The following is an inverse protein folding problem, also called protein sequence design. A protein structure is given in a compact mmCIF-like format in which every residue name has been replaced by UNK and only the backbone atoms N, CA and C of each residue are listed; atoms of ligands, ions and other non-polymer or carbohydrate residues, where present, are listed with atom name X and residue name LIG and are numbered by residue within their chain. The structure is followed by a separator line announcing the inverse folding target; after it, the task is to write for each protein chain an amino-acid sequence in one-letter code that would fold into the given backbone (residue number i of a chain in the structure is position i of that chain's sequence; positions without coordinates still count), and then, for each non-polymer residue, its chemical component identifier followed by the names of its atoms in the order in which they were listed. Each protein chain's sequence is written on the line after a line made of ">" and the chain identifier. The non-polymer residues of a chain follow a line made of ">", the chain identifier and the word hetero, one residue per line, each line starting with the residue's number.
data_IF_532047475951
#
_entry.id   IF_532047475951
#
_cell.length_a   1.000
_cell.length_b   1.000
_cell.length_c   1.000
_cell.angle_alpha   90.00
_cell.angle_beta   90.00
_cell.angle_gamma   90.00
#
_symmetry.space_group_name_H-M   'P 1'
#
loop_
_entity.id
_entity.type
_entity.pdbx_description
1 polymer ?
#
# COMPACT_ATOMS: atom_id res chain seq x y z
N UNK A 1 -39.12 -12.30 3.22
CA UNK A 1 -38.65 -11.26 4.07
C UNK A 1 -38.61 -10.01 3.13
N UNK A 2 -39.38 -9.36 3.32
CA UNK A 2 -39.53 -8.06 2.71
C UNK A 2 -38.72 -7.04 2.77
N UNK A 3 -37.61 -7.31 1.63
CA UNK A 3 -36.10 -5.95 1.40
C UNK A 3 -37.33 -5.18 1.91
N UNK A 4 -37.11 -3.86 2.85
CA UNK A 4 -37.57 -2.51 2.89
C UNK A 4 -36.57 -1.76 1.72
N UNK A 5 -37.11 -0.39 0.91
CA UNK A 5 -36.81 -0.23 -0.72
C UNK A 5 -35.60 1.02 0.36
N UNK A 6 -34.39 0.95 -0.53
CA UNK A 6 -33.66 2.10 -0.18
C UNK A 6 -34.41 3.45 0.10
N UNK A 7 -34.07 4.61 0.70
CA UNK A 7 -34.63 5.32 0.37
C UNK A 7 -34.00 6.65 -0.60
N UNK A 8 -34.64 6.21 -1.69
CA UNK A 8 -34.51 7.34 -2.52
C UNK A 8 -35.30 8.76 -2.27
N UNK A 9 -34.11 9.48 -2.06
CA UNK A 9 -34.50 11.15 -2.12
C UNK A 9 -35.50 11.41 -3.57
N UNK A 10 -36.52 11.56 -3.18
CA UNK A 10 -37.29 12.06 -4.61
C UNK A 10 -36.54 13.74 -5.06
N UNK A 11 -36.18 14.07 -6.22
CA UNK A 11 -35.83 15.02 -6.27
C UNK A 11 -37.19 15.78 -7.33
N UNK A 12 -37.24 17.24 -6.59
CA UNK A 12 -38.78 17.79 -7.09
C UNK A 12 -39.19 17.58 -8.60
N UNK A 13 -38.25 17.03 -9.63
CA UNK A 13 -38.51 16.29 -10.74
C UNK A 13 -38.71 15.19 -11.53
N UNK A 14 -39.67 14.25 -11.03
CA UNK A 14 -40.22 13.78 -11.30
C UNK A 14 -39.49 12.25 -12.26
N UNK A 15 -38.56 12.16 -12.70
CA UNK A 15 -37.66 11.65 -13.72
C UNK A 15 -37.37 10.66 -13.00
N UNK A 16 -36.99 9.44 -13.83
CA UNK A 16 -36.64 7.76 -13.82
C UNK A 16 -35.05 8.41 -13.08
N UNK A 17 -34.99 7.38 -12.29
CA UNK A 17 -33.44 6.99 -11.98
C UNK A 17 -32.81 6.63 -13.21
N UNK A 18 -31.57 7.23 -13.96
CA UNK A 18 -30.87 6.99 -14.71
C UNK A 18 -29.32 6.50 -14.47
N UNK A 19 -28.72 5.64 -14.42
CA UNK A 19 -27.42 4.99 -14.44
C UNK A 19 -26.48 5.96 -14.89
N UNK A 20 -25.56 6.38 -14.32
CA UNK A 20 -24.35 7.27 -15.09
C UNK A 20 -23.82 6.02 -15.88
N UNK A 21 -23.75 6.90 -16.64
CA UNK A 21 -22.39 6.64 -18.16
C UNK A 21 -20.77 6.54 -17.49
N UNK A 22 -20.22 5.83 -18.94
CA UNK A 22 -18.53 6.43 -18.49
C UNK A 22 -18.39 6.44 -20.38
N UNK A 23 -17.26 7.27 -20.29
CA UNK A 23 -16.65 7.50 -21.06
C UNK A 23 -15.07 7.73 -20.41
N UNK A 24 -14.25 6.33 -20.73
CA UNK A 24 -13.28 5.89 -19.75
C UNK A 24 -13.25 6.30 -18.32
N UNK A 25 -12.53 6.96 -17.80
CA UNK A 25 -12.42 7.73 -16.75
C UNK A 25 -13.30 8.80 -16.10
N UNK A 26 -14.21 9.29 -17.22
CA UNK A 26 -14.97 10.32 -17.12
C UNK A 26 -16.19 9.43 -16.19
N UNK A 27 -17.34 10.43 -15.40
CA UNK A 27 -18.37 9.91 -15.26
C UNK A 27 -19.38 10.73 -15.81
N UNK A 28 -20.18 9.88 -16.46
CA UNK A 28 -21.16 10.97 -17.52
C UNK A 28 -22.89 10.65 -17.02
N UNK A 29 -23.12 11.97 -17.03
CA UNK A 29 -24.76 11.95 -16.70
C UNK A 29 -25.58 13.01 -17.57
N UNK A 30 -26.26 12.18 -18.41
CA UNK A 30 -26.71 12.97 -19.46
C UNK A 30 -26.02 13.24 -20.56
N UNK A 31 -24.91 12.42 -21.09
CA UNK A 31 -23.82 12.89 -22.11
C UNK A 31 -22.74 13.90 -21.16
N UNK A 32 -22.88 14.52 -20.20
CA UNK A 32 -22.21 15.83 -19.52
C UNK A 32 -21.50 14.95 -18.55
N UNK A 33 -20.20 15.43 -18.06
CA UNK A 33 -19.47 15.49 -16.82
C UNK A 33 -20.17 15.82 -15.78
N UNK A 34 -20.11 14.48 -15.12
CA UNK A 34 -20.84 14.73 -13.50
C UNK A 34 -20.06 15.11 -12.71
N UNK A 35 -20.87 15.81 -11.28
CA UNK A 35 -20.44 16.40 -10.24
C UNK A 35 -21.28 15.96 -9.17
N UNK A 36 -21.09 15.46 -8.52
CA UNK A 36 -21.79 14.97 -6.97
C UNK A 36 -21.89 13.69 -6.58
N UNK A 37 -22.01 13.25 -5.27
CA UNK A 37 -21.88 12.23 -4.89
C UNK A 37 -22.90 10.86 -5.49
N UNK A 38 -22.21 10.06 -5.29
CA UNK A 38 -22.15 8.95 -5.67
C UNK A 38 -22.18 7.35 -5.19
N UNK A 39 -22.52 6.44 -5.03
CA UNK A 39 -22.18 4.99 -4.33
C UNK A 39 -22.75 4.05 -5.40
N UNK A 40 -21.68 3.01 -5.16
CA UNK A 40 -22.19 1.78 -6.00
C UNK A 40 -22.60 0.55 -4.82
N UNK A 41 -23.86 -0.15 -5.22
CA UNK A 41 -24.02 -1.35 -4.44
C UNK A 41 -23.68 -2.65 -5.53
N UNK A 42 -23.22 -3.42 -4.63
CA UNK A 42 -23.24 -4.34 -5.00
C UNK A 42 -23.99 -5.97 -4.85
N UNK A 43 -24.55 -6.31 -5.41
CA UNK A 43 -25.41 -7.46 -5.59
C UNK A 43 -24.69 -8.88 -5.78
N UNK A 44 -25.02 -9.62 -4.65
CA UNK A 44 -23.69 -10.84 -4.92
C UNK A 44 -24.77 -12.09 -5.39
N UNK A 45 -25.81 -11.75 -5.40
CA UNK A 45 -26.51 -12.98 -5.67
C UNK A 45 -26.79 -13.21 -7.49
N UNK A 46 -26.63 -11.80 -8.53
CA UNK A 46 -27.11 -11.95 -9.54
C UNK A 46 -25.98 -11.45 -10.55
N UNK A 47 -24.85 -10.99 -10.30
CA UNK A 47 -23.66 -10.67 -11.01
C UNK A 47 -23.63 -9.29 -11.86
N UNK A 48 -24.59 -8.93 -11.51
CA UNK A 48 -25.09 -7.81 -12.08
C UNK A 48 -24.64 -6.43 -11.16
N UNK A 49 -24.01 -5.61 -11.70
CA UNK A 49 -23.40 -4.65 -10.72
C UNK A 49 -24.84 -3.69 -11.22
N UNK A 50 -25.61 -3.04 -10.04
CA UNK A 50 -26.27 -2.23 -9.75
C UNK A 50 -25.56 -0.92 -9.84
N UNK A 51 -25.49 0.23 -10.06
CA UNK A 51 -24.94 1.31 -9.79
C UNK A 51 -26.40 2.27 -9.53
N UNK A 52 -26.62 1.98 -7.82
CA UNK A 52 -27.83 2.44 -7.48
C UNK A 52 -27.13 4.36 -6.95
N UNK A 53 -27.46 5.02 -8.35
CA UNK A 53 -27.00 6.45 -7.98
C UNK A 53 -27.71 7.32 -7.65
N UNK A 54 -27.67 7.90 -6.01
CA UNK A 54 -27.96 9.30 -5.64
C UNK A 54 -27.11 10.07 -6.27
N UNK A 55 -27.88 11.29 -7.01
CA UNK A 55 -28.33 12.10 -7.64
C UNK A 55 -28.69 13.08 -6.58
N UNK A 56 -27.34 13.72 -6.05
CA UNK A 56 -27.98 15.08 -4.85
C UNK A 56 -27.45 15.90 -5.89
N UNK A 57 -28.28 16.52 -6.84
CA UNK A 57 -28.01 18.10 -7.44
C UNK A 57 -27.92 18.96 -6.11
N UNK A 58 -26.50 19.65 -6.11
CA UNK A 58 -26.14 20.66 -5.06
C UNK A 58 -26.70 22.11 -5.43
N UNK A 59 -27.70 21.92 -4.52
CA UNK A 59 -28.27 23.23 -4.84
C UNK A 59 -27.13 23.83 -3.76
N UNK A 60 -26.36 24.93 -4.14
CA UNK A 60 -25.34 25.79 -3.35
C UNK A 60 -25.30 25.71 -2.15
N UNK A 61 -24.32 25.09 -1.36
CA UNK A 61 -23.94 26.00 0.04
C UNK A 61 -24.07 24.70 0.88
N UNK A 62 -24.43 23.39 1.14
CA UNK A 62 -24.76 23.29 1.95
C UNK A 62 -22.99 22.78 2.78
N UNK A 63 -23.07 23.01 4.05
CA UNK A 63 -21.90 22.09 4.82
C UNK A 63 -21.47 20.92 4.71
N UNK A 64 -20.25 20.64 4.40
CA UNK A 64 -19.62 18.93 4.53
C UNK A 64 -20.09 18.44 5.87
N UNK A 65 -20.87 18.67 7.09
CA UNK A 65 -21.17 18.26 8.16
C UNK A 65 -22.63 17.45 7.47
N UNK A 66 -23.17 18.24 6.83
CA UNK A 66 -24.59 17.84 6.10
C UNK A 66 -24.33 16.24 5.44
N UNK A 67 -23.34 16.15 4.64
CA UNK A 67 -23.28 14.66 4.19
C UNK A 67 -22.32 13.56 5.00
N UNK A 68 -22.38 14.03 6.35
CA UNK A 68 -21.94 12.53 6.93
C UNK A 68 -23.44 12.53 7.93
N UNK A 69 -24.22 13.44 8.44
CA UNK A 69 -25.32 12.47 9.25
C UNK A 69 -26.72 11.84 8.09
N UNK A 70 -26.79 11.75 7.25
CA UNK A 70 -27.33 11.26 5.90
C UNK A 70 -26.97 9.61 5.60
N UNK A 71 -25.98 9.12 5.94
CA UNK A 71 -25.27 8.00 5.78
C UNK A 71 -26.01 6.97 6.68
N UNK A 72 -27.49 7.09 6.28
CA UNK A 72 -28.68 5.61 6.96
C UNK A 72 -27.87 4.24 6.62
N UNK A 73 -26.74 4.07 6.74
CA UNK A 73 -26.44 2.67 6.85
C UNK A 73 -27.93 1.81 6.35
N UNK A 74 -28.48 1.07 5.37
CA UNK A 74 -29.34 0.33 5.83
C UNK A 74 -28.15 -1.15 6.40
N UNK A 75 -28.48 -1.43 7.19
CA UNK A 75 -27.68 -2.72 7.65
C UNK A 75 -28.39 -4.16 7.06
N UNK A 76 -27.78 -4.01 5.50
CA UNK A 76 -27.97 -5.36 5.56
C UNK A 76 -27.59 -5.15 3.33
N UNK A 77 -26.34 -5.92 3.25
CA UNK A 77 -26.04 -5.95 1.73
C UNK A 77 -25.89 -4.60 0.98
N UNK A 78 -24.74 -3.97 1.57
CA UNK A 78 -24.30 -2.61 0.17
C UNK A 78 -22.55 -3.06 0.54
N UNK A 79 -22.41 -3.59 -0.85
CA UNK A 79 -21.25 -3.73 -0.86
C UNK A 79 -20.75 -2.52 -2.20
N UNK A 80 -20.08 -2.16 -2.23
CA UNK A 80 -19.23 -0.87 -3.35
C UNK A 80 -18.45 -0.17 -2.50
N UNK A 81 -18.38 1.72 -3.69
CA UNK A 81 -17.97 2.62 -3.37
C UNK A 81 -18.96 3.58 -3.00
N UNK A 82 -18.57 4.34 -2.05
CA UNK A 82 -19.12 6.22 -1.96
C UNK A 82 -18.26 7.22 -2.33
N UNK A 83 -18.37 8.06 -2.99
CA UNK A 83 -17.12 9.47 -2.65
C UNK A 83 -17.95 10.52 -4.07
N UNK A 84 -17.17 11.76 -4.19
CA UNK A 84 -17.86 12.70 -4.85
C UNK A 84 -17.13 12.73 -6.25
N UNK A 85 -17.91 13.06 -7.12
CA UNK A 85 -17.54 13.62 -8.51
C UNK A 85 -17.45 15.10 -8.90
N UNK A 86 -16.41 15.77 -9.42
CA UNK A 86 -16.35 16.89 -10.02
C UNK A 86 -15.93 16.80 -11.20
N UNK A 87 -16.82 17.51 -11.90
CA UNK A 87 -16.55 17.51 -13.62
C UNK A 87 -16.41 16.04 -14.06
N UNK A 88 -17.10 14.70 -13.52
CA UNK A 88 -17.03 13.95 -13.94
C UNK A 88 -16.03 13.09 -13.61
N UNK A 89 -15.03 13.51 -12.54
CA UNK A 89 -14.04 12.71 -11.86
C UNK A 89 -13.82 12.70 -10.91
N UNK A 90 -13.32 11.61 -10.10
CA UNK A 90 -13.48 11.43 -8.60
C UNK A 90 -12.68 12.38 -8.21
N UNK A 91 -12.92 13.24 -6.60
CA UNK A 91 -12.55 14.40 -6.06
C UNK A 91 -12.93 13.70 -4.62
N UNK A 92 -12.05 14.54 -3.92
CA UNK A 92 -12.08 14.44 -2.31
C UNK A 92 -12.22 12.11 -2.16
N UNK A 93 -12.51 12.36 -0.34
CA UNK A 93 -12.69 11.22 0.09
C UNK A 93 -13.76 9.87 -0.56
N UNK A 94 -12.75 8.87 -0.88
CA UNK A 94 -13.54 7.74 -1.56
C UNK A 94 -13.22 6.87 -0.73
N UNK A 95 -14.33 5.63 -0.17
CA UNK A 95 -14.59 4.64 0.54
C UNK A 95 -15.02 4.07 -0.18
N UNK A 96 -14.14 2.49 0.41
CA UNK A 96 -15.02 1.16 -0.49
C UNK A 96 -15.14 0.11 0.94
N UNK A 97 -16.13 -0.73 0.15
CA UNK A 97 -16.25 -1.93 1.27
C UNK A 97 -15.80 -3.15 1.09
N UNK A 98 -15.75 -4.01 2.07
CA UNK A 98 -16.12 -5.51 1.09
C UNK A 98 -17.63 -6.18 1.63
N UNK A 99 -17.53 -7.34 1.02
CA UNK A 99 -19.05 -7.70 0.69
C UNK A 99 -19.77 -8.16 1.92
N UNK A 100 -18.94 -8.07 3.32
CA UNK A 100 -19.28 -8.11 5.01
C UNK A 100 -19.64 -6.65 5.36
N UNK A 101 -19.53 -5.49 4.19
CA UNK A 101 -19.56 -4.73 4.86
C UNK A 101 -18.57 -3.55 5.99
N UNK A 102 -17.71 -4.24 6.07
CA UNK A 102 -16.38 -3.52 6.34
C UNK A 102 -15.68 -2.75 5.65
N UNK A 103 -15.30 -1.61 5.62
CA UNK A 103 -14.18 -0.89 5.19
C UNK A 103 -12.57 -1.83 4.39
N UNK A 104 -12.67 -2.08 3.16
CA UNK A 104 -11.74 -2.73 2.43
C UNK A 104 -10.52 -1.27 2.04
N UNK A 105 -11.21 -0.33 1.71
CA UNK A 105 -10.16 0.96 1.49
C UNK A 105 -10.88 2.37 1.53
N UNK A 106 -10.14 2.77 1.96
CA UNK A 106 -10.16 4.45 1.87
C UNK A 106 -8.98 4.80 0.89
N UNK A 107 -9.39 6.06 -0.32
CA UNK A 107 -8.68 6.93 -0.81
C UNK A 107 -8.87 8.52 -1.23
N UNK A 108 -7.64 9.13 -1.22
CA UNK A 108 -8.34 11.04 -1.04
C UNK A 108 -8.02 10.67 -2.88
N UNK A 109 -8.99 11.71 -3.68
CA UNK A 109 -8.98 12.13 -5.20
C UNK A 109 -8.63 13.12 -4.91
N UNK A 110 -8.12 13.68 -6.11
CA UNK A 110 -8.37 15.27 -6.62
C UNK A 110 -7.62 14.67 -8.43
N UNK A 111 -9.16 15.21 -9.05
CA UNK A 111 -9.16 15.44 -10.64
C UNK A 111 -9.10 14.09 -11.12
N UNK A 112 -9.63 12.67 -10.72
CA UNK A 112 -9.73 11.85 -10.65
C UNK A 112 -8.31 10.44 -10.40
N UNK A 113 -7.34 11.45 -10.02
CA UNK A 113 -6.05 10.69 -9.50
C UNK A 113 -5.85 10.42 -8.15
N UNK A 114 -5.53 9.42 -7.47
CA UNK A 114 -4.89 9.71 -5.85
C UNK A 114 -3.79 10.68 -5.56
N UNK A 115 -4.67 11.65 -4.88
CA UNK A 115 -3.70 12.77 -4.16
C UNK A 115 -3.72 12.90 -2.25
N UNK A 116 -2.60 12.61 -1.96
CA UNK A 116 -3.44 12.30 -0.18
C UNK A 116 -2.91 10.88 0.13
N UNK A 117 -3.48 10.52 1.24
CA UNK A 117 -3.29 9.11 2.24
C UNK A 117 -4.38 8.17 1.65
N UNK A 118 -3.50 7.13 1.16
CA UNK A 118 -4.64 5.87 0.66
C UNK A 118 -4.87 4.92 1.52
N UNK A 119 -5.59 4.36 2.27
CA UNK A 119 -5.58 3.47 3.49
C UNK A 119 -6.50 1.93 3.35
N UNK A 120 -5.65 0.80 3.62
CA UNK A 120 -6.75 -0.40 2.87
C UNK A 120 -6.57 -1.35 3.99
N UNK A 121 -7.79 -1.65 4.22
CA UNK A 121 -8.19 -2.80 5.60
C UNK A 121 -8.12 -4.33 4.98
N UNK A 122 -8.15 -5.22 5.63
CA UNK A 122 -8.06 -6.54 5.48
C UNK A 122 -9.57 -6.78 5.87
N UNK A 123 -10.39 -8.43 5.62
CA UNK A 123 -11.55 -8.66 5.68
C UNK A 123 -11.72 -8.57 7.51
N UNK A 124 -10.61 -8.61 8.40
CA UNK A 124 -10.84 -8.92 9.79
C UNK A 124 -10.72 -7.30 9.96
N UNK A 125 -10.77 -6.41 9.52
CA UNK A 125 -10.67 -4.91 9.93
C UNK A 125 -9.59 -4.08 10.33
N UNK A 126 -8.66 -5.59 10.36
CA UNK A 126 -6.73 -4.93 10.28
C UNK A 126 -6.83 -3.87 9.37
N UNK A 127 -5.32 -3.50 9.61
CA UNK A 127 -5.57 -2.40 8.82
C UNK A 127 -3.86 -3.16 7.88
N UNK A 128 -4.03 -3.06 6.16
CA UNK A 128 -3.23 -3.87 5.21
C UNK A 128 -2.28 -2.90 5.19
N UNK A 129 -2.65 -1.69 4.76
CA UNK A 129 -1.43 -0.58 4.10
C UNK A 129 -2.40 0.81 4.22
N UNK A 130 -1.10 1.53 4.23
CA UNK A 130 -1.36 2.89 4.17
C UNK A 130 -0.26 3.86 3.31
N UNK A 131 -0.64 4.18 2.56
CA UNK A 131 0.50 5.00 1.30
C UNK A 131 -0.22 6.42 1.34
N UNK A 132 1.10 7.47 0.69
CA UNK A 132 0.88 8.50 0.73
C UNK A 132 1.32 9.09 -0.69
N UNK A 133 0.12 9.99 -1.48
CA UNK A 133 -0.30 9.75 -3.29
C UNK A 133 -0.15 11.05 -3.50
N UNK A 134 0.92 11.55 -4.11
CA UNK A 134 0.67 13.21 -4.60
C UNK A 134 1.09 12.38 -6.29
N UNK A 135 -0.27 13.84 -6.84
CA UNK A 135 -0.77 13.51 -8.16
C UNK A 135 -0.33 12.07 -9.02
N UNK A 136 -1.24 11.24 -8.16
CA UNK A 136 -1.45 10.08 -8.55
C UNK A 136 0.19 8.73 -8.39
N UNK A 137 0.96 9.30 -8.18
CA UNK A 137 2.37 8.69 -7.66
C UNK A 137 2.61 8.91 -6.60
N UNK A 138 3.34 7.84 -5.87
CA UNK A 138 3.10 7.49 -4.26
C UNK A 138 4.58 8.64 -3.94
N UNK A 139 4.56 9.34 -2.86
CA UNK A 139 5.23 10.33 -2.64
C UNK A 139 4.67 10.54 -1.30
N UNK A 140 5.62 10.18 -0.21
CA UNK A 140 5.63 9.76 1.32
C UNK A 140 5.77 8.66 1.86
N UNK A 141 5.69 8.42 3.19
CA UNK A 141 5.58 6.65 3.81
C UNK A 141 4.68 6.05 2.96
N UNK A 142 5.11 4.63 2.47
CA UNK A 142 4.42 3.29 2.76
C UNK A 142 4.71 2.25 3.57
N UNK A 143 3.26 2.28 4.45
CA UNK A 143 3.73 1.18 5.78
C UNK A 143 2.79 -0.06 5.11
N UNK A 144 2.59 -1.37 5.77
CA UNK A 144 2.08 -2.25 5.39
C UNK A 144 2.28 -3.38 6.81
N UNK A 145 1.39 -4.06 6.95
CA UNK A 145 0.56 -4.22 8.23
C UNK A 145 0.13 -5.81 7.72
N UNK A 146 0.65 -6.89 8.54
CA UNK A 146 0.08 -8.42 8.50
C UNK A 146 -1.24 -8.27 8.98
N UNK A 147 -2.06 -9.54 8.88
CA UNK A 147 -3.71 -9.59 8.93
C UNK A 147 -3.51 -9.33 10.81
N UNK A 148 -2.31 -9.85 11.52
CA UNK A 148 -2.34 -9.74 12.99
C UNK A 148 -1.76 -8.62 13.71
N UNK A 149 -2.04 -6.93 12.81
CA UNK A 149 -2.10 -6.15 13.14
C UNK A 149 -0.68 -5.75 13.74
N UNK A 150 0.45 -6.54 12.86
CA UNK A 150 1.90 -6.50 13.36
C UNK A 150 2.51 -5.80 11.48
N UNK A 151 3.77 -4.67 11.70
CA UNK A 151 3.98 -4.33 10.45
C UNK A 151 4.83 -5.30 10.04
N UNK A 152 4.65 -4.79 8.96
CA UNK A 152 5.23 -6.11 7.48
C UNK A 152 6.43 -5.51 7.11
N UNK A 153 6.34 -3.95 6.39
CA UNK A 153 7.19 -3.45 5.95
C UNK A 153 6.64 -1.96 6.37
N UNK A 154 7.73 -1.01 5.62
CA UNK A 154 7.70 0.83 6.14
C UNK A 154 8.87 0.58 4.86
N UNK A 155 8.89 1.97 3.90
CA UNK A 155 9.10 2.49 3.25
C UNK A 155 9.06 3.93 3.11
N UNK A 156 9.67 4.79 2.25
CA UNK A 156 9.35 6.08 1.98
C UNK A 156 9.93 6.08 0.21
N UNK A 157 9.11 7.19 -0.45
CA UNK A 157 9.04 7.34 -2.12
C UNK A 157 9.08 8.40 -2.19
N UNK A 158 9.85 8.87 -2.57
CA UNK A 158 9.80 10.47 -3.61
C UNK A 158 9.43 10.32 -5.06
N UNK A 159 8.15 10.56 -5.60
CA UNK A 159 8.02 10.60 -7.28
C UNK A 159 7.92 9.16 -7.64
N UNK A 160 7.36 8.55 -6.90
CA UNK A 160 7.30 7.22 -7.29
C UNK A 160 8.54 5.92 -6.88
N UNK A 161 9.46 6.90 -6.28
CA UNK A 161 10.79 6.26 -6.74
C UNK A 161 11.32 5.82 -5.07
N UNK A 162 12.06 4.42 -4.66
CA UNK A 162 12.34 4.36 -3.40
C UNK A 162 13.26 4.74 -2.50
N UNK A 163 13.32 5.59 -1.87
CA UNK A 163 14.18 6.42 -1.02
C UNK A 163 14.52 6.51 0.15
N UNK A 164 15.91 6.76 0.74
CA UNK A 164 15.96 6.53 2.46
C UNK A 164 15.35 5.32 3.10
N UNK A 165 14.92 4.97 4.43
CA UNK A 165 14.91 3.26 4.79
C UNK A 165 13.93 2.57 4.46
N UNK A 166 14.45 1.54 4.13
CA UNK A 166 13.14 0.39 3.88
C UNK A 166 13.47 -0.40 5.18
N UNK A 167 12.42 -1.17 5.95
CA UNK A 167 12.59 -1.76 6.76
C UNK A 167 11.32 -3.08 6.94
N UNK A 168 11.71 -3.75 6.77
CA UNK A 168 10.52 -5.05 6.78
C UNK A 168 10.89 -5.97 8.42
N UNK A 169 9.50 -6.73 8.58
CA UNK A 169 9.86 -6.72 9.91
C UNK A 169 9.16 -9.02 9.51
N UNK A 170 9.58 -9.78 10.31
CA UNK A 170 9.32 -11.04 10.15
C UNK A 170 7.62 -11.12 11.07
N UNK A 171 6.97 -12.13 10.90
CA UNK A 171 5.26 -12.28 11.47
C UNK A 171 5.38 -12.30 13.37
N UNK A 172 6.78 -12.31 13.70
CA UNK A 172 7.11 -11.89 14.87
C UNK A 172 6.66 -10.91 15.76
N UNK A 173 7.20 -9.51 14.80
CA UNK A 173 7.33 -8.65 15.05
C UNK A 173 8.84 -8.08 14.96
N UNK A 174 9.61 -8.56 14.83
CA UNK A 174 10.92 -8.41 14.97
C UNK A 174 11.15 -8.07 13.45
N UNK A 175 12.47 -7.12 13.52
CA UNK A 175 12.78 -6.91 12.12
C UNK A 175 13.62 -7.83 11.70
N UNK A 176 13.16 -7.65 10.00
CA UNK A 176 13.48 -8.85 9.18
C UNK A 176 14.81 -8.44 8.33
N UNK A 177 14.86 -7.06 7.78
CA UNK A 177 15.84 -6.21 7.00
C UNK A 177 15.49 -4.72 7.56
N UNK A 178 16.64 -4.41 7.67
CA UNK A 178 16.96 -2.48 7.13
C UNK A 178 17.85 -2.63 6.23
N UNK A 179 17.62 -1.60 5.03
CA UNK A 179 18.27 -1.29 4.16
C UNK A 179 18.23 0.12 3.82
N UNK A 180 18.69 0.81 2.97
CA UNK A 180 18.85 2.32 2.60
C UNK A 180 18.65 2.21 1.42
N UNK A 181 17.97 3.39 0.66
CA UNK A 181 17.70 3.46 -0.72
C UNK A 181 18.17 4.96 -1.49
N UNK A 182 18.65 5.82 -2.24
CA UNK A 182 19.35 6.22 -3.15
C UNK A 182 18.78 6.33 -4.23
N UNK A 183 17.95 7.00 -5.02
CA UNK A 183 17.57 7.38 -6.34
C UNK A 183 16.83 5.95 -6.99
N UNK A 184 16.20 4.79 -5.78
CA UNK A 184 15.59 3.53 -6.25
C UNK A 184 16.94 2.44 -6.12
N UNK A 185 17.83 2.77 -6.18
CA UNK A 185 19.19 1.87 -6.13
C UNK A 185 19.71 1.76 -3.82
N UNK A 186 19.89 0.51 -3.40
CA UNK A 186 20.70 0.28 -2.75
C UNK A 186 21.77 0.99 -2.76
N UNK A 187 22.13 1.52 -1.24
CA UNK A 187 22.81 2.58 -0.77
C UNK A 187 23.25 2.13 0.85
N UNK A 188 24.57 2.12 0.99
CA UNK A 188 25.30 1.89 2.13
C UNK A 188 24.46 0.57 2.88
N UNK A 189 24.71 0.81 4.17
CA UNK A 189 25.19 -0.73 4.81
C UNK A 189 23.18 -1.84 5.00
N UNK A 190 23.34 -2.39 4.51
CA UNK A 190 21.69 -3.42 4.43
C UNK A 190 22.08 -4.58 5.66
N UNK A 191 21.47 -4.67 6.88
CA UNK A 191 21.50 -5.80 7.77
C UNK A 191 20.26 -6.09 8.00
N UNK A 192 20.33 -7.55 8.13
CA UNK A 192 19.40 -8.82 8.37
C UNK A 192 19.11 -9.44 9.26
N UNK A 193 17.97 -10.03 9.86
CA UNK A 193 18.27 -10.77 11.46
C UNK A 193 17.35 -11.89 11.44
N UNK A 194 17.88 -12.71 11.81
CA UNK A 194 16.92 -14.30 11.95
C UNK A 194 15.46 -13.63 12.70
N UNK A 195 14.98 -14.35 13.26
CA UNK A 195 13.27 -14.49 14.08
C UNK A 195 13.58 -14.40 15.54
N UNK A 196 14.67 -14.88 15.49
CA UNK A 196 15.21 -14.55 17.52
C UNK A 196 15.92 -12.99 17.54
N UNK A 197 15.59 -12.58 16.78
CA UNK A 197 16.51 -10.99 17.01
C UNK A 197 17.98 -11.17 15.99
N UNK A 198 18.98 -12.22 16.42
CA UNK A 198 19.89 -12.02 16.22
C UNK A 198 20.64 -11.93 14.91
N UNK A 199 21.39 -10.90 14.38
CA UNK A 199 21.63 -10.49 12.93
C UNK A 199 22.11 -11.86 12.11
N UNK A 200 21.76 -11.75 10.60
CA UNK A 200 21.49 -12.79 10.11
C UNK A 200 22.80 -12.47 9.04
N UNK A 201 22.84 -10.91 8.46
CA UNK A 201 23.90 -11.19 7.56
C UNK A 201 23.91 -9.23 7.85
N UNK A 202 25.52 -8.47 7.16
CA UNK A 202 25.31 -7.66 7.29
C UNK A 202 26.13 -7.69 5.73
N UNK A 203 25.70 -6.21 4.77
CA UNK A 203 26.50 -6.27 3.61
C UNK A 203 26.46 -4.86 3.09
N UNK A 204 27.54 -4.13 2.44
CA UNK A 204 27.33 -2.61 2.21
C UNK A 204 27.08 -2.98 0.53
N UNK A 205 26.25 -1.44 0.51
CA UNK A 205 25.89 -1.20 -1.32
C UNK A 205 26.32 -0.17 -1.28
N UNK A 206 26.63 0.45 -2.69
CA UNK A 206 27.03 1.80 -3.65
C UNK A 206 26.68 1.33 -4.88
N UNK A 207 25.57 2.10 -4.82
CA UNK A 207 24.71 2.04 -6.06
C UNK A 207 23.80 1.12 -7.24
N UNK A 208 23.58 0.13 -5.69
CA UNK A 208 22.48 -0.61 -5.85
C UNK A 208 23.84 -2.22 -6.28
N UNK A 209 24.95 -1.95 -6.10
CA UNK A 209 25.80 -3.03 -5.91
C UNK A 209 26.37 -3.19 -4.79
N UNK A 210 27.09 -4.71 -4.58
CA UNK A 210 27.71 -4.74 -3.03
C UNK A 210 29.19 -4.32 -3.53
N UNK A 211 29.51 -3.71 -2.51
CA UNK A 211 30.81 -3.12 -2.12
C UNK A 211 30.77 -3.07 -0.75
N UNK A 212 31.89 -3.40 -0.33
CA UNK A 212 33.03 -3.40 0.80
C UNK A 212 32.56 -4.84 1.86
N UNK A 213 32.32 -4.63 2.71
CA UNK A 213 32.37 -5.99 3.67
C UNK A 213 31.17 -6.75 3.54
N UNK A 214 31.59 -7.59 3.70
CA UNK A 214 29.88 -9.22 3.86
C UNK A 214 30.05 -9.54 4.72
N UNK A 215 29.37 -9.81 5.79
CA UNK A 215 29.63 -11.06 7.04
C UNK A 215 28.01 -11.49 7.25
N UNK A 216 27.94 -12.88 7.02
CA UNK A 216 26.76 -13.81 7.82
C UNK A 216 26.79 -14.38 9.26
N UNK A 217 26.22 -14.85 9.63
CA UNK A 217 25.89 -14.67 11.41
C UNK A 217 24.86 -16.42 11.23
N UNK A 218 25.31 -17.61 11.79
CA UNK A 218 24.28 -18.66 12.78
C UNK A 218 23.67 -17.58 13.54
N UNK A 219 21.95 -18.52 13.85
CA UNK A 219 21.55 -18.32 14.63
C UNK A 219 21.85 -17.99 16.10
N UNK A 220 23.23 -18.71 16.46
CA UNK A 220 23.22 -18.58 17.54
C UNK A 220 24.44 -17.18 17.71
N UNK A 221 24.34 -16.24 16.88
CA UNK A 221 25.18 -15.00 16.90
C UNK A 221 26.78 -15.24 16.51
N UNK A 222 26.95 -16.42 15.91
CA UNK A 222 28.83 -16.81 15.52
C UNK A 222 28.66 -16.24 14.02
N UNK A 223 30.15 -15.87 13.97
CA UNK A 223 30.16 -15.19 12.54
C UNK A 223 29.95 -16.71 11.73
N UNK A 224 29.89 -16.96 10.22
CA UNK A 224 29.79 -18.31 9.46
C UNK A 224 30.38 -17.82 8.42
N UNK A 225 30.44 -16.52 7.74
CA UNK A 225 31.39 -16.04 6.71
C UNK A 225 31.78 -14.86 6.59
N UNK A 226 32.66 -14.26 6.07
CA UNK A 226 33.26 -12.58 6.13
C UNK A 226 33.91 -12.67 4.56
N UNK A 227 33.31 -11.86 3.86
CA UNK A 227 34.00 -11.50 2.71
C UNK A 227 34.19 -10.15 1.92
N UNK A 228 34.87 -9.55 1.74
CA UNK A 228 35.18 -8.57 1.05
C UNK A 228 35.19 -8.31 -0.47
N UNK A 229 34.17 -7.37 -0.89
CA UNK A 229 33.97 -7.26 -2.46
C UNK A 229 34.06 -5.66 -2.58
N UNK A 230 34.71 -5.79 -3.75
CA UNK A 230 35.15 -4.15 -5.00
C UNK A 230 35.10 -4.04 -5.96
N UNK A 231 33.97 -3.55 -6.64
CA UNK A 231 33.35 -3.14 -8.07
C UNK A 231 33.17 -4.63 -8.09
N UNK A 232 32.47 -5.47 -7.42
CA UNK A 232 31.44 -6.74 -7.53
C UNK A 232 32.19 -8.10 -7.71
N UNK A 233 33.73 -7.48 -7.39
CA UNK A 233 34.62 -8.52 -7.18
C UNK A 233 35.08 -8.64 -5.86
N UNK A 234 35.25 -10.13 -5.70
CA UNK A 234 35.99 -10.59 -4.17
C UNK A 234 37.57 -9.86 -4.41
N UNK A 235 37.38 -9.07 -3.52
CA UNK A 235 38.74 -8.24 -3.01
C UNK A 235 39.13 -8.37 -1.59
N UNK A 236 40.12 -9.10 -1.58
CA UNK A 236 40.58 -9.10 0.44
C UNK A 236 40.32 -10.79 0.94
N UNK A 237 39.96 -10.91 2.49
CA UNK A 237 40.28 -11.97 3.15
C UNK A 237 38.71 -12.66 2.92
N UNK A 238 38.76 -13.89 2.54
CA UNK A 238 37.20 -14.60 2.51
C UNK A 238 37.71 -15.70 3.72
N UNK A 239 36.78 -15.67 4.75
CA UNK A 239 36.56 -16.44 5.65
C UNK A 239 36.01 -17.24 6.16
N UNK A 240 35.61 -18.66 6.54
CA UNK A 240 34.51 -18.99 6.90
C UNK A 240 34.55 -20.04 8.23
N UNK A 241 33.78 -20.37 8.84
CA UNK A 241 33.60 -20.77 10.18
C UNK A 241 32.56 -21.71 10.24
N UNK A 242 32.59 -23.14 11.02
CA UNK A 242 31.62 -23.65 11.20
C UNK A 242 30.88 -23.35 12.55
N UNK A 243 29.69 -24.07 13.09
CA UNK A 243 28.80 -23.41 14.40
C UNK A 243 29.02 -23.26 15.38
N UNK A 244 30.08 -24.56 15.91
CA UNK A 244 31.11 -24.59 16.94
C UNK A 244 32.47 -23.60 16.74
N UNK A 245 32.32 -22.68 15.69
CA UNK A 245 33.54 -21.44 15.67
C UNK A 245 34.72 -21.50 14.88
N UNK A 246 35.20 -23.00 14.52
CA UNK A 246 36.85 -23.67 14.27
C UNK A 246 36.38 -23.00 12.55
N UNK A 247 37.32 -22.11 12.35
CA UNK A 247 37.91 -21.71 10.80
C UNK A 247 38.39 -22.73 9.86
N UNK A 248 37.19 -22.91 8.75
CA UNK A 248 36.97 -24.22 7.86
C UNK A 248 37.28 -23.69 6.47
N UNK A 249 37.60 -22.39 6.35
CA UNK A 249 37.91 -21.65 4.95
C UNK A 249 38.65 -20.68 5.40
N UNK A 250 39.83 -20.15 4.79
CA UNK A 250 40.30 -18.98 4.13
C UNK A 250 41.31 -18.82 3.12
N UNK A 251 41.24 -17.59 2.24
CA UNK A 251 42.00 -17.46 1.18
C UNK A 251 41.68 -16.12 1.13
N UNK A 252 42.46 -15.29 0.35
CA UNK A 252 43.03 -13.69 0.22
C UNK A 252 42.88 -14.00 -1.35
N UNK A 253 41.88 -12.57 -1.88
CA UNK A 253 41.37 -12.35 -3.56
C UNK A 253 41.80 -10.97 -3.86
N UNK A 254 41.92 -11.34 -4.68
CA UNK A 254 42.52 -9.57 -5.92
C UNK A 254 42.11 -9.81 -6.93
N UNK A 255 40.59 -8.46 -7.23
CA UNK A 255 40.26 -8.65 -8.15
C UNK A 255 39.34 -10.25 -9.09
N UNK A 256 38.94 -10.65 -8.03
CA UNK A 256 38.24 -11.67 -8.11
C UNK A 256 39.14 -13.53 -8.58
N UNK A 257 40.51 -12.93 -8.08
CA UNK A 257 41.57 -13.91 -8.11
C UNK A 257 41.72 -14.13 -7.31
N UNK A 258 41.71 -16.14 -6.72
CA UNK A 258 42.26 -16.19 -5.32
C UNK A 258 43.95 -16.09 -5.09
N UNK A 259 44.60 -15.59 -4.39
CA UNK A 259 46.18 -15.83 -3.89
C UNK A 259 46.44 -17.50 -3.39
#
# INVERSE_FOLDING_TARGET
>A
MKTKPLFVMKTNMGKEKKDLEFDGEIALFEEKPFSGFCFENFDPIGGQHHADLAITEMFGGLPEEFYSSYMVRSTLDVFGSEGYYKNGKKDGLWTYWYPEGQKSSEAHYKDGVENGVTTRWYQNSQQLSEKHYKDGVEDGVTTYWNPNGQFSSKAHYKEGTLMGPHIIWHENGQMKNKEHYKDGKREGLRTSWHENGQKSTEMHYKEGTEDGLVIWWYQDGKKKCEKSFKDRQLNGLWTEWSEDGKKTYEKHFVDGKGQ
#
